data_IF_813020021341
#
_entry.id   IF_813020021341
#
_cell.length_a   1.000
_cell.length_b   1.000
_cell.length_c   1.000
_cell.angle_alpha   90.00
_cell.angle_beta   90.00
_cell.angle_gamma   90.00
#
_symmetry.space_group_name_H-M   'P 1'
#
loop_
_entity.id
_entity.type
_entity.pdbx_description
1 polymer ?
#
# COMPACT_ATOMS: atom_id res chain seq x y z
N UNK A 1 -5.45 -8.55 15.34
CA UNK A 1 -4.81 -7.23 15.34
C UNK A 1 -6.02 -6.07 14.55
N UNK A 2 -6.21 -5.13 15.10
CA UNK A 2 -7.42 -4.06 15.11
C UNK A 2 -6.87 -3.44 13.08
N UNK A 3 -7.35 -2.40 12.54
CA UNK A 3 -6.91 -2.07 11.35
C UNK A 3 -7.80 -0.81 11.33
N UNK A 4 -7.66 0.62 10.89
CA UNK A 4 -8.66 1.64 10.35
C UNK A 4 -8.37 1.34 8.47
N UNK A 5 -9.57 2.14 8.51
CA UNK A 5 -9.56 2.47 6.50
C UNK A 5 -9.61 4.34 6.52
N UNK A 6 -9.65 4.79 5.33
CA UNK A 6 -9.22 6.55 5.40
C UNK A 6 -7.81 7.19 5.32
N UNK A 7 -8.25 8.17 5.14
CA UNK A 7 -7.23 9.04 5.49
C UNK A 7 -6.54 9.14 6.99
N UNK A 8 -5.07 9.40 6.71
CA UNK A 8 -3.66 9.79 7.56
C UNK A 8 -3.44 11.32 7.49
N UNK A 9 -4.56 11.63 8.70
CA UNK A 9 -4.17 13.24 9.39
C UNK A 9 -3.09 13.99 8.91
N UNK A 10 -1.51 13.46 9.08
CA UNK A 10 -0.68 14.48 8.77
C UNK A 10 -0.67 14.54 7.37
N UNK A 11 -1.00 13.45 6.44
CA UNK A 11 -0.71 13.97 4.95
C UNK A 11 -1.85 14.59 5.04
N UNK A 12 -2.80 14.74 5.14
CA UNK A 12 -4.17 15.73 5.45
C UNK A 12 -3.68 17.07 5.43
N UNK A 13 -3.01 17.39 6.31
CA UNK A 13 -2.64 18.55 6.73
C UNK A 13 -1.35 19.09 5.62
N UNK A 14 -0.46 18.89 5.65
CA UNK A 14 1.02 18.72 4.91
C UNK A 14 0.83 18.46 3.19
N UNK A 15 0.00 17.45 2.94
CA UNK A 15 0.17 17.09 1.76
C UNK A 15 -1.66 16.97 1.03
N UNK A 16 -2.04 18.09 0.49
CA UNK A 16 -3.92 18.35 0.76
C UNK A 16 -4.05 17.89 -0.63
N UNK A 17 -3.34 18.27 -1.50
CA UNK A 17 -3.46 17.86 -2.97
C UNK A 17 -3.14 16.16 -3.60
N UNK A 18 -2.17 15.70 -2.06
CA UNK A 18 -1.64 14.38 -2.45
C UNK A 18 -2.63 13.29 -1.64
N UNK A 19 -4.02 13.23 -1.29
CA UNK A 19 -4.38 12.68 -0.75
C UNK A 19 -5.33 11.64 -1.04
N UNK A 20 -5.38 10.68 -0.60
CA UNK A 20 -5.51 9.11 -0.98
C UNK A 20 -6.15 8.70 0.43
N UNK A 21 -7.65 7.91 0.51
CA UNK A 21 -7.88 6.91 1.19
C UNK A 21 -6.77 6.12 0.88
N UNK A 22 -6.77 5.28 2.24
CA UNK A 22 -5.87 3.84 2.58
C UNK A 22 -6.63 2.89 3.06
N UNK A 23 -6.39 2.01 1.93
CA UNK A 23 -7.07 0.57 2.36
C UNK A 23 -7.10 -0.12 4.08
N UNK A 24 -5.95 -0.15 3.84
CA UNK A 24 -5.59 -0.75 5.16
C UNK A 24 -4.54 0.00 6.35
N UNK A 25 -5.06 0.92 7.90
CA UNK A 25 -4.07 1.78 7.89
C UNK A 25 -3.80 0.09 9.46
N UNK A 26 -2.61 -0.02 9.68
CA UNK A 26 -2.26 -1.07 10.95
C UNK A 26 -1.75 -0.56 11.89
N UNK A 27 -1.62 -1.03 13.16
CA UNK A 27 -3.05 -1.06 13.66
C UNK A 27 -4.25 -0.15 13.69
N UNK A 28 -4.08 1.49 13.99
CA UNK A 28 -4.63 2.48 13.31
C UNK A 28 -4.08 3.25 13.01
N UNK A 29 -4.71 4.27 13.18
CA UNK A 29 -4.58 6.34 12.18
C UNK A 29 -3.40 6.57 13.14
N UNK A 30 -3.61 6.61 14.39
CA UNK A 30 -2.85 7.30 15.67
C UNK A 30 -0.94 6.54 15.76
N UNK A 31 -1.23 5.58 14.95
CA UNK A 31 0.89 4.55 15.48
C UNK A 31 0.40 3.72 14.39
N UNK A 32 0.40 4.29 12.96
CA UNK A 32 0.83 3.09 11.82
C UNK A 32 1.76 2.84 12.30
N UNK A 33 1.85 0.97 11.69
CA UNK A 33 2.84 0.56 11.62
C UNK A 33 3.19 -0.26 10.20
N UNK A 34 1.56 -0.46 9.08
CA UNK A 34 1.63 -0.95 7.68
C UNK A 34 0.90 -0.25 7.61
N UNK A 35 0.76 -0.08 6.58
CA UNK A 35 -0.04 0.68 5.25
C UNK A 35 -0.28 -0.39 4.26
N UNK A 36 -1.11 -0.94 3.84
CA UNK A 36 -1.63 -1.99 2.74
C UNK A 36 -2.38 -1.39 1.73
N UNK A 37 -2.13 -1.04 0.48
CA UNK A 37 -2.96 -1.24 -0.60
C UNK A 37 -2.98 -2.37 -1.38
N UNK A 38 -4.40 -2.54 -1.87
CA UNK A 38 -4.95 -3.45 -2.87
C UNK A 38 -4.90 -2.93 -4.35
N UNK A 39 -4.72 -3.77 -5.42
CA UNK A 39 -4.73 -3.59 -6.62
C UNK A 39 -5.31 -4.63 -7.35
N UNK A 40 -6.17 -4.55 -7.86
CA UNK A 40 -6.68 -5.91 -9.09
C UNK A 40 -7.84 -5.24 -9.87
N UNK A 41 -7.75 -6.16 -10.77
CA UNK A 41 -8.63 -6.16 -12.28
C UNK A 41 -9.54 -5.62 -12.45
N UNK A 42 -10.39 -4.88 -11.55
CA UNK A 42 -10.99 -3.93 -11.57
C UNK A 42 -10.99 -2.30 -12.02
N UNK A 43 -9.39 -2.59 -11.54
CA UNK A 43 -9.12 -1.09 -12.55
C UNK A 43 -8.99 -0.83 -13.82
N UNK A 44 -9.66 0.23 -14.42
CA UNK A 44 -9.38 0.58 -15.65
C UNK A 44 -7.85 0.94 -15.90
N UNK A 45 -7.66 0.86 -17.18
CA UNK A 45 -6.38 0.49 -17.85
C UNK A 45 -5.97 2.14 -18.02
N UNK A 46 -6.49 3.55 -17.57
CA UNK A 46 -5.90 4.73 -17.11
C UNK A 46 -5.96 4.91 -15.85
N UNK A 47 -6.76 4.02 -14.85
CA UNK A 47 -6.94 4.19 -13.48
C UNK A 47 -5.33 3.50 -12.53
N UNK A 48 -4.76 2.23 -13.82
CA UNK A 48 -3.72 1.53 -13.04
C UNK A 48 -2.80 2.50 -13.28
N UNK A 49 -2.05 3.46 -14.15
CA UNK A 49 -1.24 4.47 -14.72
C UNK A 49 -1.65 5.50 -13.83
N UNK A 50 -2.63 5.77 -13.58
CA UNK A 50 -2.51 7.03 -12.39
C UNK A 50 -2.11 6.15 -10.93
N UNK A 51 -2.40 5.43 -10.74
CA UNK A 51 -2.57 4.89 -9.33
C UNK A 51 -0.92 4.60 -9.01
N UNK A 52 -0.58 3.53 -10.39
CA UNK A 52 1.15 3.38 -9.81
C UNK A 52 2.02 4.50 -9.77
N UNK A 53 1.71 5.89 -10.61
CA UNK A 53 2.39 7.14 -9.87
C UNK A 53 1.41 7.69 -8.52
N UNK A 54 0.34 7.55 -8.56
CA UNK A 54 0.13 7.65 -6.55
C UNK A 54 0.93 6.73 -5.49
N UNK A 55 0.81 5.70 -5.88
CA UNK A 55 1.81 4.85 -4.93
C UNK A 55 2.98 5.19 -4.98
N UNK A 56 3.98 5.36 -5.98
CA UNK A 56 4.79 6.30 -5.72
C UNK A 56 5.22 7.70 -4.65
N UNK A 57 3.94 8.33 -4.84
CA UNK A 57 3.73 9.98 -4.22
C UNK A 57 3.57 9.52 -2.80
N UNK A 58 2.68 8.57 -2.56
CA UNK A 58 2.19 7.88 -1.11
C UNK A 58 3.51 6.91 -0.51
N UNK A 59 4.10 6.52 -1.27
CA UNK A 59 5.64 6.23 -0.46
C UNK A 59 6.37 7.18 -0.23
N UNK A 60 6.71 8.63 -0.78
CA UNK A 60 7.65 9.68 -0.67
C UNK A 60 6.87 10.03 0.41
N UNK A 61 5.67 10.23 0.87
CA UNK A 61 5.35 10.92 1.58
C UNK A 61 5.30 10.32 3.42
N UNK A 62 5.08 8.65 3.17
CA UNK A 62 5.02 8.08 4.23
C UNK A 62 6.68 8.26 4.79
N UNK A 63 7.36 8.54 3.92
CA UNK A 63 9.00 7.79 4.18
C UNK A 63 9.37 9.61 4.79
N UNK A 64 8.40 10.35 4.62
CA UNK A 64 8.73 11.78 5.23
C UNK A 64 7.92 11.95 6.60
N UNK A 65 6.40 11.70 6.73
CA UNK A 65 5.77 12.28 7.81
C UNK A 65 5.44 10.75 9.06
N UNK A 66 5.99 9.81 8.16
CA UNK A 66 5.73 8.46 9.24
C UNK A 66 6.73 7.23 8.96
N UNK A 67 8.32 7.66 9.66
CA UNK A 67 9.66 7.06 9.20
C UNK A 67 9.48 5.85 10.11
N UNK A 68 9.23 4.90 9.73
CA UNK A 68 8.95 3.09 10.68
C UNK A 68 7.86 2.44 9.88
N UNK A 69 6.87 2.78 9.44
CA UNK A 69 5.79 3.02 8.39
C UNK A 69 6.31 2.01 7.38
N UNK A 70 5.98 0.53 7.38
CA UNK A 70 5.76 -0.72 6.45
C UNK A 70 4.95 0.03 5.16
N UNK A 71 5.34 0.13 4.33
CA UNK A 71 4.21 -0.10 2.85
C UNK A 71 4.24 -0.53 2.28
N UNK A 72 2.86 -1.65 1.67
CA UNK A 72 2.84 -2.57 0.95
C UNK A 72 1.82 -2.99 0.22
N UNK A 73 2.13 -3.46 -0.82
CA UNK A 73 1.55 -3.77 -1.71
C UNK A 73 0.31 -4.95 -2.01
N UNK A 74 -0.74 -5.28 -2.15
CA UNK A 74 -1.46 -6.67 -2.56
C UNK A 74 -1.51 -6.78 -4.30
N UNK A 75 -1.29 -7.33 -4.76
CA UNK A 75 -1.48 -7.19 -6.40
C UNK A 75 -2.12 -8.44 -7.37
N UNK A 76 -3.06 -8.63 -7.70
CA UNK A 76 -3.70 -9.59 -8.32
C UNK A 76 -2.86 -10.29 -9.65
N UNK A 77 -1.63 -9.72 -9.85
CA UNK A 77 -0.97 -9.63 -11.62
C UNK A 77 -1.83 -9.83 -13.05
N UNK A 78 -3.15 -10.61 -12.58
CA UNK A 78 -4.22 -10.93 -14.26
C UNK A 78 -4.50 -9.46 -14.55
N UNK A 79 -4.82 -8.31 -13.95
CA UNK A 79 -4.94 -7.53 -13.81
C UNK A 79 -3.76 -6.36 -14.23
N UNK A 80 -2.34 -6.68 -14.30
CA UNK A 80 -1.51 -5.82 -15.17
C UNK A 80 -0.69 -6.94 -16.41
N UNK A 81 -1.45 -7.59 -16.76
CA UNK A 81 -0.41 -8.99 -17.51
C UNK A 81 -0.32 -7.52 -18.86
N UNK A 82 -0.61 -6.93 -19.13
CA UNK A 82 -0.85 -5.87 -20.55
C UNK A 82 0.34 -5.10 -20.04
N UNK A 83 -0.23 -4.45 -19.12
CA UNK A 83 0.41 -3.31 -18.30
C UNK A 83 2.15 -3.50 -17.39
N UNK A 84 2.71 -4.79 -17.88
CA UNK A 84 3.76 -4.56 -17.38
C UNK A 84 4.87 -3.70 -16.66
N UNK A 85 4.78 -2.46 -17.46
CA UNK A 85 5.64 -1.22 -16.88
C UNK A 85 5.12 -0.60 -16.00
N UNK A 86 3.77 -0.68 -15.92
CA UNK A 86 2.95 0.06 -14.84
C UNK A 86 2.94 -0.43 -13.42
N UNK A 87 2.45 -2.00 -13.37
CA UNK A 87 2.86 -3.12 -12.58
C UNK A 87 4.89 -2.90 -11.93
N UNK A 88 5.49 -2.51 -12.76
CA UNK A 88 7.02 -2.71 -12.31
C UNK A 88 7.36 -1.15 -11.65
N UNK A 89 6.86 -0.05 -12.20
CA UNK A 89 6.88 0.94 -11.51
C UNK A 89 5.99 1.02 -10.12
N UNK A 90 4.92 0.72 -10.16
CA UNK A 90 3.75 0.46 -8.98
C UNK A 90 4.87 -0.49 -8.00
N UNK A 91 4.99 -1.27 -8.29
CA UNK A 91 5.85 -2.57 -7.44
C UNK A 91 7.08 -2.05 -6.61
N UNK A 92 7.56 -0.64 -6.85
CA UNK A 92 8.79 -0.07 -6.96
C UNK A 92 8.68 0.65 -5.74
N UNK A 93 7.29 1.15 -5.69
CA UNK A 93 7.00 2.17 -4.35
C UNK A 93 6.58 1.21 -3.18
N UNK A 94 6.35 0.06 -2.97
CA UNK A 94 6.03 -0.50 -1.76
C UNK A 94 7.87 -1.43 -1.42
N UNK A 95 7.96 -1.20 -0.07
CA UNK A 95 8.78 -2.20 0.43
C UNK A 95 8.89 -3.64 0.35
N UNK A 96 7.35 -3.99 0.00
CA UNK A 96 6.55 -5.71 0.18
C UNK A 96 5.71 -5.83 -0.79
N UNK A 97 5.18 -6.81 -1.82
CA UNK A 97 4.46 -6.88 -2.44
C UNK A 97 4.18 -8.71 -2.29
N UNK A 98 2.66 -8.56 -2.34
CA UNK A 98 2.03 -9.72 -1.57
C UNK A 98 1.39 -10.07 -3.05
N UNK A 99 0.97 -10.92 -3.48
CA UNK A 99 -0.46 -11.52 -4.08
C UNK A 99 -1.57 -12.02 -3.14
N UNK A 100 -2.72 -12.19 -3.36
CA UNK A 100 -3.65 -13.29 -3.25
C UNK A 100 -3.27 -14.54 -3.12
N UNK A 101 -2.34 -15.45 -3.53
CA UNK A 101 -1.96 -16.77 -3.27
C UNK A 101 -1.46 -17.37 -1.99
N UNK A 102 -2.32 -18.64 -1.49
CA UNK A 102 -2.28 -18.77 -0.29
C UNK A 102 -0.58 -18.91 0.51
N UNK A 103 0.57 -19.01 -0.35
CA UNK A 103 1.85 -18.78 0.16
C UNK A 103 2.53 -17.48 0.48
N UNK A 104 1.46 -16.36 -0.40
CA UNK A 104 1.93 -14.94 0.05
C UNK A 104 1.39 -14.13 1.31
N UNK A 105 -0.30 -14.75 1.03
CA UNK A 105 -1.43 -14.88 2.66
C UNK A 105 -0.41 -15.58 3.73
N UNK A 106 0.49 -16.53 4.00
CA UNK A 106 0.42 -17.18 4.89
C UNK A 106 2.24 -16.10 5.22
N UNK A 107 3.08 -15.66 4.47
CA UNK A 107 4.02 -14.53 4.46
C UNK A 107 3.53 -13.24 5.03
N UNK A 108 2.46 -12.76 4.22
CA UNK A 108 1.85 -11.75 5.46
C UNK A 108 1.54 -11.91 6.67
N UNK A 109 0.86 -12.80 6.87
CA UNK A 109 0.53 -13.42 8.34
C UNK A 109 2.04 -13.81 9.12
N UNK A 110 3.11 -14.27 8.53
CA UNK A 110 4.27 -14.06 9.35
C UNK A 110 5.33 -12.35 9.44
N UNK A 111 4.67 -11.49 8.34
CA UNK A 111 5.31 -10.20 8.36
C UNK A 111 4.73 -9.62 9.84
N UNK A 112 3.04 -10.01 9.78
CA UNK A 112 2.39 -9.14 10.78
C UNK A 112 2.60 -9.50 12.27
N UNK A 113 2.89 -11.16 12.71
CA UNK A 113 3.23 -11.40 13.87
C UNK A 113 5.26 -11.02 14.01
N UNK A 114 5.79 -10.59 12.85
CA UNK A 114 7.19 -10.17 13.13
C UNK A 114 6.82 -8.84 13.75
N UNK A 115 6.11 -8.29 13.25
CA UNK A 115 5.69 -6.17 13.65
C UNK A 115 5.14 -6.43 14.83
N UNK A 116 4.51 -7.34 15.27
CA UNK A 116 3.42 -7.06 16.83
C UNK A 116 3.84 -7.99 17.47
N UNK A 117 4.56 -8.77 17.29
CA UNK A 117 5.25 -9.45 18.80
C UNK A 117 6.46 -9.62 18.95
N UNK A 118 6.87 -8.62 18.70
CA UNK A 118 8.46 -7.98 19.24
C UNK A 118 8.17 -6.58 20.34
#
# INVERSE_FOLDING_TARGET
ISYDKGDLGELIDNAPDSKRTMDFIIPDKHNPKIIAESSFLATTSSGQGDKSKTEISIDILLKEHYPGVRFIGFVDGIGWYVRKGDLKRMVTAYEDVFTFHKEELARFEKLLIETFNQ
#
